data_IF_736642461078
#
_entry.id   IF_736642461078
#
_cell.length_a   1.000
_cell.length_b   1.000
_cell.length_c   1.000
_cell.angle_alpha   90.00
_cell.angle_beta   90.00
_cell.angle_gamma   90.00
#
_symmetry.space_group_name_H-M   'P 1'
#
loop_
_entity.id
_entity.type
_entity.pdbx_description
1 polymer ?
#
# COMPACT_ATOMS: atom_id res chain seq x y z
N UNK A 1 7.03 -8.21 -13.57
CA UNK A 1 6.81 -8.75 -12.58
C UNK A 1 6.65 -7.67 -11.40
N UNK A 2 5.93 -8.18 -10.58
CA UNK A 2 5.45 -6.84 -9.62
C UNK A 2 6.48 -7.26 -8.40
N UNK A 3 7.08 -5.84 -7.92
CA UNK A 3 8.23 -5.24 -7.31
C UNK A 3 8.62 -4.27 -6.01
N UNK A 4 9.03 -4.41 -4.87
CA UNK A 4 8.57 -3.27 -4.42
C UNK A 4 9.76 -3.24 -3.22
N UNK A 5 9.89 -1.39 -3.60
CA UNK A 5 11.26 -1.31 -3.69
C UNK A 5 10.41 -0.18 -2.04
N UNK A 6 11.93 -0.51 -1.00
CA UNK A 6 11.52 0.88 0.73
C UNK A 6 12.81 1.13 0.23
N UNK A 7 12.28 2.73 0.45
CA UNK A 7 13.13 3.90 0.04
C UNK A 7 13.06 4.90 1.67
N UNK A 8 14.65 4.71 2.07
CA UNK A 8 14.63 5.73 3.57
C UNK A 8 15.15 6.66 2.58
N UNK A 9 14.87 8.27 3.07
CA UNK A 9 14.48 9.53 2.85
C UNK A 9 14.61 10.92 3.98
N UNK A 10 15.26 11.36 3.41
CA UNK A 10 15.05 13.14 4.50
C UNK A 10 13.70 13.04 5.26
N UNK A 11 13.28 13.58 5.56
CA UNK A 11 11.95 14.32 5.54
C UNK A 11 12.03 15.88 5.54
N UNK A 12 12.72 16.10 4.19
CA UNK A 12 12.83 17.65 3.87
C UNK A 12 11.59 18.28 2.36
N UNK A 13 11.10 19.20 2.50
CA UNK A 13 10.53 19.84 1.12
C UNK A 13 11.35 19.22 0.01
N UNK A 14 10.58 18.43 -1.03
CA UNK A 14 10.62 18.49 -2.53
C UNK A 14 11.51 17.16 -2.28
N UNK A 15 11.73 16.45 -1.38
CA UNK A 15 12.75 15.22 -1.24
C UNK A 15 11.47 13.88 -2.18
N UNK A 16 10.09 13.95 -1.91
CA UNK A 16 9.52 12.86 -2.06
C UNK A 16 9.11 13.68 -3.77
N UNK A 17 9.28 14.72 -3.97
CA UNK A 17 8.73 15.56 -5.31
C UNK A 17 9.84 15.00 -6.48
N UNK A 18 11.44 14.84 -5.89
CA UNK A 18 12.16 14.33 -6.65
C UNK A 18 12.00 13.12 -7.10
N UNK A 19 12.08 12.31 -5.83
CA UNK A 19 11.44 10.65 -6.20
C UNK A 19 10.13 10.21 -6.75
N UNK A 20 9.60 11.07 -7.06
CA UNK A 20 7.99 10.78 -7.87
C UNK A 20 8.87 11.56 -9.38
N UNK A 21 9.26 12.61 -9.77
CA UNK A 21 9.92 13.23 -10.72
C UNK A 21 11.01 12.00 -11.42
N UNK A 22 11.94 11.44 -10.99
CA UNK A 22 12.55 10.27 -11.30
C UNK A 22 11.52 9.45 -12.18
N UNK A 23 10.53 8.85 -11.41
CA UNK A 23 9.34 7.51 -12.13
C UNK A 23 8.52 8.42 -13.50
N UNK A 24 8.50 9.28 -13.54
CA UNK A 24 7.22 10.04 -14.46
C UNK A 24 8.58 10.26 -15.62
N UNK A 25 9.78 10.72 -15.28
CA UNK A 25 10.62 11.40 -16.36
C UNK A 25 11.18 10.28 -17.15
N UNK A 26 11.38 8.86 -16.40
CA UNK A 26 11.27 7.28 -16.95
C UNK A 26 10.48 6.86 -17.72
N UNK A 27 9.09 7.13 -17.44
CA UNK A 27 7.88 6.38 -17.65
C UNK A 27 8.09 5.01 -16.97
N UNK A 28 8.36 5.19 -15.49
CA UNK A 28 8.68 3.82 -14.61
C UNK A 28 6.81 4.38 -13.76
N UNK A 29 6.18 2.71 -13.69
CA UNK A 29 5.08 2.72 -13.77
C UNK A 29 5.08 2.51 -11.41
N UNK A 30 4.15 3.57 -11.06
CA UNK A 30 3.77 3.31 -9.90
C UNK A 30 2.43 2.47 -9.58
N UNK A 31 2.33 1.77 -9.15
CA UNK A 31 0.77 0.73 -8.60
C UNK A 31 0.33 1.48 -7.24
N UNK A 32 1.49 1.22 -6.29
CA UNK A 32 1.04 2.03 -5.33
C UNK A 32 2.03 3.09 -4.18
N UNK A 33 2.15 4.19 -3.83
CA UNK A 33 3.10 4.61 -3.09
C UNK A 33 2.91 4.99 -1.83
N UNK A 34 3.38 4.91 -0.31
CA UNK A 34 3.41 5.13 1.00
C UNK A 34 4.10 5.85 1.22
N UNK A 35 4.28 6.87 1.80
CA UNK A 35 5.20 7.76 2.58
C UNK A 35 4.70 8.37 4.05
N UNK A 36 5.58 8.14 4.96
CA UNK A 36 5.09 8.73 6.13
C UNK A 36 6.55 8.76 7.20
N UNK A 37 6.85 9.71 7.71
CA UNK A 37 8.09 9.80 8.98
C UNK A 37 8.34 8.73 9.40
N UNK A 38 9.14 7.92 9.90
CA UNK A 38 9.57 7.18 10.78
C UNK A 38 9.71 7.48 12.69
N UNK A 39 10.03 6.45 13.37
CA UNK A 39 10.72 6.75 14.76
C UNK A 39 11.56 8.47 15.25
N UNK A 40 12.25 8.30 14.16
CA UNK A 40 13.32 9.64 13.30
C UNK A 40 12.50 10.22 12.71
N UNK A 41 11.75 11.36 13.04
CA UNK A 41 10.66 12.66 12.14
C UNK A 41 11.84 13.62 11.16
N UNK A 42 12.95 13.22 11.29
CA UNK A 42 13.88 13.88 10.41
C UNK A 42 14.06 12.46 9.47
N UNK A 43 13.79 11.59 8.98
CA UNK A 43 13.71 10.48 8.39
C UNK A 43 12.17 10.10 8.04
N UNK A 44 11.69 10.09 6.46
CA UNK A 44 10.43 9.37 6.21
C UNK A 44 10.78 8.14 5.49
N UNK A 45 9.82 6.79 5.35
CA UNK A 45 10.29 5.87 5.13
C UNK A 45 8.94 5.62 3.80
N UNK A 46 9.56 5.48 2.38
CA UNK A 46 8.79 5.53 1.89
C UNK A 46 8.71 3.78 0.87
N UNK A 47 7.27 3.37 0.61
CA UNK A 47 7.64 2.29 -0.07
C UNK A 47 6.73 1.58 -1.32
N UNK A 48 7.19 1.62 -2.35
CA UNK A 48 6.93 2.07 -4.00
C UNK A 48 6.93 0.48 -4.20
N UNK A 49 5.38 -0.04 -4.66
CA UNK A 49 5.06 -0.88 -5.47
C UNK A 49 5.10 -0.54 -6.80
N UNK A 50 5.68 -1.28 -7.80
CA UNK A 50 6.10 -1.05 -9.65
C UNK A 50 5.60 -2.09 -9.92
N UNK A 51 6.11 -2.10 -11.80
CA UNK A 51 5.96 -3.65 -12.20
C UNK A 51 7.35 -3.22 -13.56
N UNK A 52 8.02 -4.22 -13.71
CA UNK A 52 9.22 -3.99 -14.34
C UNK A 52 9.90 -5.52 -14.37
N UNK A 53 10.89 -5.17 -15.66
CA UNK A 53 11.59 -6.36 -15.60
C UNK A 53 12.51 -6.18 -15.15
N UNK A 54 13.74 -6.99 -14.73
CA UNK A 54 14.39 -6.75 -13.98
C UNK A 54 15.81 -5.76 -14.03
N UNK A 55 16.06 -5.48 -15.37
CA UNK A 55 16.50 -4.88 -15.84
C UNK A 55 15.95 -2.92 -15.27
N UNK A 56 15.00 -2.75 -15.16
CA UNK A 56 14.20 -1.82 -15.23
C UNK A 56 14.47 -1.37 -13.68
N UNK A 57 13.55 -2.66 -12.50
CA UNK A 57 14.27 -2.19 -11.39
C UNK A 57 15.58 -2.08 -10.80
N UNK A 58 16.49 -2.55 -11.53
CA UNK A 58 17.83 -2.70 -11.08
C UNK A 58 18.17 -0.83 -11.34
N UNK A 59 17.61 -0.47 -12.95
CA UNK A 59 17.64 0.97 -13.32
C UNK A 59 17.55 2.16 -11.95
N UNK A 60 15.95 1.74 -11.80
CA UNK A 60 15.33 2.41 -10.38
C UNK A 60 16.23 2.50 -9.65
N UNK A 61 16.46 1.66 -8.67
CA UNK A 61 17.36 1.78 -7.38
C UNK A 61 18.78 2.36 -7.69
N UNK A 62 19.30 1.92 -8.94
CA UNK A 62 20.33 2.82 -9.19
C UNK A 62 20.61 4.31 -9.34
N UNK A 63 19.16 4.93 -9.66
CA UNK A 63 18.88 6.00 -9.87
C UNK A 63 18.13 6.48 -8.78
N UNK A 64 17.82 5.75 -8.00
CA UNK A 64 17.48 6.40 -6.76
C UNK A 64 18.70 6.35 -5.55
N UNK A 65 19.49 5.77 -5.30
CA UNK A 65 20.80 6.19 -5.07
C UNK A 65 21.31 7.21 -5.80
N UNK A 66 21.18 7.89 -6.56
CA UNK A 66 22.10 9.61 -7.17
C UNK A 66 21.39 10.18 -6.44
N UNK A 67 19.91 10.11 -5.84
CA UNK A 67 19.22 11.39 -5.30
C UNK A 67 19.75 11.68 -3.42
N UNK A 68 20.09 13.16 -3.69
CA UNK A 68 21.00 13.20 -2.40
C UNK A 68 20.27 12.84 -0.69
N UNK A 69 18.87 12.92 -1.13
CA UNK A 69 17.87 12.79 -0.01
C UNK A 69 17.73 11.49 0.22
N UNK A 70 18.11 10.59 -0.80
CA UNK A 70 17.96 8.91 -0.33
C UNK A 70 19.04 8.25 0.41
N UNK A 71 19.04 7.98 1.39
CA UNK A 71 19.92 7.53 2.66
C UNK A 71 20.04 5.74 1.96
N UNK A 72 18.79 5.07 1.69
CA UNK A 72 18.99 3.92 1.75
C UNK A 72 17.73 3.30 0.68
N UNK A 73 17.75 2.43 -0.65
CA UNK A 73 17.00 1.79 -0.86
C UNK A 73 17.26 0.02 -0.99
N UNK A 74 16.17 -0.26 -0.74
CA UNK A 74 16.41 -1.98 -0.60
C UNK A 74 15.13 -2.61 -1.62
N UNK A 75 15.30 -4.08 -2.26
CA UNK A 75 14.19 -4.35 -2.54
C UNK A 75 13.34 -5.67 -1.81
N UNK A 76 12.39 -5.26 -1.13
CA UNK A 76 12.01 -6.17 -0.22
C UNK A 76 11.34 -7.85 -0.67
N UNK A 77 11.54 -8.08 -1.96
CA UNK A 77 11.23 -8.93 -2.82
C UNK A 77 11.91 -9.79 -2.80
N UNK A 78 13.50 -9.59 -2.66
CA UNK A 78 14.81 -11.03 -2.50
C UNK A 78 14.96 -11.31 -1.45
N UNK A 79 14.12 -10.68 -0.39
CA UNK A 79 13.95 -12.03 0.98
C UNK A 79 12.82 -11.82 1.25
N UNK A 80 13.01 -12.60 2.45
CA UNK A 80 11.59 -12.46 3.17
C UNK A 80 11.25 -11.18 3.86
N UNK A 81 10.00 -10.96 3.95
CA UNK A 81 9.32 -10.06 3.82
C UNK A 81 7.92 -9.95 4.44
N UNK A 82 7.08 -8.56 5.34
CA UNK A 82 5.95 -8.65 5.10
C UNK A 82 5.40 -7.91 4.49
N UNK A 83 4.24 -7.33 4.15
CA UNK A 83 3.57 -6.18 3.31
C UNK A 83 2.20 -6.22 4.13
N UNK A 84 1.96 -5.22 4.01
CA UNK A 84 0.55 -5.02 4.51
C UNK A 84 -0.22 -3.50 4.26
N UNK A 85 -1.74 -3.79 3.74
CA UNK A 85 -2.36 -2.83 3.09
C UNK A 85 -3.22 -2.46 4.61
N UNK A 86 -4.53 -1.50 4.34
CA UNK A 86 -5.34 -0.70 4.96
C UNK A 86 -5.96 -0.53 3.99
N UNK A 87 -7.16 -0.61 4.10
CA UNK A 87 -8.50 -0.12 3.13
C UNK A 87 -9.58 0.33 4.19
N UNK A 88 -10.53 1.17 3.80
CA UNK A 88 -11.62 1.73 4.04
C UNK A 88 -12.57 1.82 2.92
N UNK A 89 -13.36 0.99 2.75
CA UNK A 89 -14.36 0.58 1.77
C UNK A 89 -16.41 1.29 2.48
N UNK A 90 -16.99 1.80 1.41
CA UNK A 90 -18.21 2.44 1.68
C UNK A 90 -19.37 1.35 0.73
N UNK A 91 -20.05 0.86 1.88
CA UNK A 91 -20.67 0.07 0.73
C UNK A 91 -22.18 0.25 1.18
N UNK A 92 -23.04 0.15 0.37
CA UNK A 92 -24.90 0.16 0.14
C UNK A 92 -25.12 -1.03 0.19
N UNK A 93 -25.92 -1.48 1.18
CA UNK A 93 -26.24 -2.82 1.06
C UNK A 93 -28.14 -2.46 2.04
N UNK A 94 -28.79 -3.61 1.85
CA UNK A 94 -30.57 -3.79 2.11
C UNK A 94 -30.76 -4.95 2.42
N UNK A 95 -31.46 -5.21 3.37
CA UNK A 95 -32.03 -6.81 4.04
C UNK A 95 -31.19 -7.82 4.39
N UNK A 96 -30.99 -8.42 3.18
CA UNK A 96 -30.11 -9.95 2.97
C UNK A 96 -28.49 -9.41 2.86
N UNK A 97 -28.39 -8.42 1.88
CA UNK A 97 -27.01 -7.49 1.81
C UNK A 97 -26.38 -7.39 3.07
N UNK A 98 -26.75 -6.73 4.15
CA UNK A 98 -26.19 -6.10 4.72
C UNK A 98 -26.07 -6.90 6.10
N UNK A 99 -26.28 -8.20 6.11
CA UNK A 99 -26.17 -9.03 6.88
C UNK A 99 -24.85 -9.76 6.53
N UNK A 100 -25.02 -10.22 5.27
CA UNK A 100 -23.74 -10.52 4.11
C UNK A 100 -22.64 -9.31 4.04
N UNK A 101 -22.87 -8.43 4.29
CA UNK A 101 -21.30 -7.69 4.18
C UNK A 101 -21.06 -7.53 6.31
N UNK A 102 -21.78 -7.77 6.74
CA UNK A 102 -21.49 -8.15 8.40
C UNK A 102 -20.96 -9.41 8.28
N UNK A 103 -20.92 -10.25 7.89
CA UNK A 103 -20.50 -11.63 7.80
C UNK A 103 -19.21 -12.16 7.26
N UNK A 104 -19.01 -10.87 5.72
CA UNK A 104 -17.89 -11.34 5.45
C UNK A 104 -16.85 -10.24 6.17
N UNK A 105 -17.05 -9.25 6.44
CA UNK A 105 -16.57 -8.08 7.20
C UNK A 105 -15.89 -9.23 8.83
N UNK A 106 -16.82 -9.89 9.33
CA UNK A 106 -16.10 -10.59 10.15
C UNK A 106 -15.25 -11.85 10.12
N UNK A 107 -15.72 -12.71 8.61
CA UNK A 107 -14.49 -13.62 8.10
C UNK A 107 -12.82 -13.02 7.84
N UNK A 108 -13.02 -11.46 7.53
CA UNK A 108 -11.81 -10.91 7.11
C UNK A 108 -11.34 -10.39 7.94
N UNK A 109 -11.64 -10.57 8.97
CA UNK A 109 -11.33 -9.85 10.63
C UNK A 109 -11.45 -8.18 10.52
N UNK A 110 -12.31 -7.83 9.40
CA UNK A 110 -11.90 -6.17 9.42
C UNK A 110 -13.12 -5.76 10.24
N UNK A 111 -13.67 -4.64 10.71
CA UNK A 111 -14.28 -3.45 11.45
C UNK A 111 -15.59 -2.67 10.53
N UNK A 112 -17.00 -2.45 11.10
CA UNK A 112 -17.48 -1.68 10.91
C UNK A 112 -17.07 -0.39 11.38
N UNK A 113 -16.97 0.54 10.91
CA UNK A 113 -16.16 1.85 11.86
C UNK A 113 -17.51 2.46 11.45
N UNK A 114 -18.05 2.68 10.31
CA UNK A 114 -19.33 3.91 10.45
C UNK A 114 -20.52 3.07 9.84
N UNK A 115 -21.75 3.53 10.21
CA UNK A 115 -22.99 2.50 10.16
C UNK A 115 -24.31 3.88 9.78
N UNK A 116 -25.16 3.52 8.83
CA UNK A 116 -26.61 3.80 8.50
C UNK A 116 -27.03 3.09 7.98
N UNK A 117 -28.91 3.64 8.22
CA UNK A 117 -29.81 2.80 7.74
C UNK A 117 -29.73 1.78 6.19
N UNK A 118 -28.41 2.33 5.56
CA UNK A 118 -28.12 1.90 3.70
C UNK A 118 -26.93 1.95 3.70
N UNK A 119 -26.16 2.27 4.35
CA UNK A 119 -24.79 2.46 4.23
C UNK A 119 -23.32 1.72 5.82
N UNK A 120 -22.62 1.14 5.02
CA UNK A 120 -21.55 0.52 5.81
C UNK A 120 -20.15 1.41 5.87
N UNK A 121 -19.22 1.83 6.27
CA UNK A 121 -18.02 1.99 6.05
C UNK A 121 -17.36 0.90 6.83
N UNK A 122 -16.79 -0.02 6.04
CA UNK A 122 -15.55 -1.00 6.61
C UNK A 122 -14.12 -0.60 6.42
N UNK A 123 -13.53 -0.94 7.79
CA UNK A 123 -11.67 -0.53 7.43
C UNK A 123 -11.58 -2.27 7.81
N UNK A 124 -10.74 -2.47 6.61
CA UNK A 124 -9.64 -3.93 6.65
C UNK A 124 -8.40 -3.74 6.40
N UNK A 125 -7.87 -4.29 6.93
CA UNK A 125 -6.42 -4.74 6.95
C UNK A 125 -5.71 -5.73 6.67
N UNK A 126 -4.39 -5.68 5.86
CA UNK A 126 -4.20 -7.27 5.10
C UNK A 126 -2.97 -7.29 4.02
N UNK A 127 -2.94 -8.35 3.22
CA UNK A 127 -2.50 -7.97 2.17
C UNK A 127 -3.36 -7.23 0.75
N UNK A 128 -2.43 -7.19 0.20
CA UNK A 128 -3.16 -6.69 -1.71
C UNK A 128 -4.54 -7.80 -1.66
N UNK A 129 -3.74 -8.85 -1.65
CA UNK A 129 -4.61 -10.13 -2.57
C UNK A 129 -6.10 -10.26 -1.50
N UNK A 130 -5.30 -10.40 -0.22
CA UNK A 130 -7.18 -10.05 0.46
C UNK A 130 -7.68 -9.42 0.73
N UNK A 131 -7.68 -8.03 0.70
CA UNK A 131 -8.42 -6.88 0.13
C UNK A 131 -8.74 -6.85 -0.86
N UNK A 132 -8.08 -7.53 -2.13
CA UNK A 132 -8.83 -7.45 -3.52
C UNK A 132 -10.25 -8.75 -2.98
N UNK A 133 -9.88 -10.20 -2.27
CA UNK A 133 -10.58 -11.27 -2.13
C UNK A 133 -11.85 -10.69 -1.64
N UNK A 134 -11.62 -9.79 -1.04
CA UNK A 134 -12.89 -8.80 0.47
C UNK A 134 -13.84 -8.08 -0.59
N UNK A 135 -13.25 -7.22 -2.22
CA UNK A 135 -13.68 -6.60 -2.84
C UNK A 135 -14.56 -7.80 -3.69
N UNK A 136 -13.84 -8.73 -3.89
CA UNK A 136 -14.36 -9.26 -4.68
C UNK A 136 -16.13 -10.41 -4.15
N UNK A 137 -15.56 -10.95 -3.07
CA UNK A 137 -16.86 -11.31 -2.21
C UNK A 137 -18.14 -10.60 -1.69
N UNK A 138 -18.17 -9.36 -2.35
CA UNK A 138 -19.13 -8.76 -1.97
C UNK A 138 -20.07 -7.91 -3.21
N UNK A 139 -18.92 -8.32 -4.29
CA UNK A 139 -19.62 -7.65 -5.84
C UNK A 139 -20.92 -7.81 -6.41
N UNK A 140 -21.31 -9.36 -6.21
CA UNK A 140 -22.62 -9.49 -6.40
C UNK A 140 -23.94 -9.73 -5.25
N UNK A 141 -23.83 -9.02 -3.97
CA UNK A 141 -24.58 -9.06 -2.98
C UNK A 141 -24.63 -7.48 -2.09
N UNK A 142 -23.76 -6.87 -2.80
CA UNK A 142 -24.04 -5.52 -2.29
C UNK A 142 -23.08 -3.74 -3.17
N UNK A 143 -23.80 -3.14 -3.08
CA UNK A 143 -23.31 -1.90 -4.34
C UNK A 143 -21.90 -1.05 -3.18
N UNK A 144 -20.88 -1.45 -3.44
CA UNK A 144 -19.63 -0.73 -3.35
C UNK A 144 -19.64 0.80 -4.30
N UNK A 145 -19.63 1.57 -2.93
CA UNK A 145 -19.78 3.15 -3.54
C UNK A 145 -18.74 4.00 -2.98
N UNK A 146 -17.18 3.38 -2.35
CA UNK A 146 -16.61 4.18 -2.57
C UNK A 146 -15.68 3.44 -1.81
N UNK A 147 -13.87 3.57 -1.94
CA UNK A 147 -12.73 2.73 -1.96
C UNK A 147 -11.23 3.83 -1.69
N UNK A 148 -11.22 3.92 -0.58
CA UNK A 148 -9.96 4.47 -0.06
C UNK A 148 -8.90 3.26 0.41
N UNK A 149 -7.60 3.32 -0.16
CA UNK A 149 -6.53 2.46 0.15
C UNK A 149 -5.37 3.03 0.27
N UNK A 150 -4.37 2.69 1.25
CA UNK A 150 -3.51 3.22 1.57
C UNK A 150 -2.15 2.68 0.74
N UNK A 151 -1.96 1.49 0.05
CA UNK A 151 -1.12 1.35 -0.42
C UNK A 151 -0.12 0.38 0.43
N UNK A 152 0.90 -0.43 -0.47
CA UNK A 152 1.17 -1.15 0.76
C UNK A 152 2.59 -0.49 1.65
N UNK A 153 2.72 -0.95 3.14
CA UNK A 153 3.55 -0.99 4.05
C UNK A 153 4.15 -1.99 3.47
N UNK A 154 5.53 -1.87 3.84
CA UNK A 154 6.45 -3.79 3.90
C UNK A 154 7.52 -3.41 4.78
N UNK A 155 8.16 -4.60 5.21
CA UNK A 155 9.42 -4.70 6.06
C UNK A 155 10.25 -5.67 6.26
N UNK A 156 11.47 -5.87 6.05
CA UNK A 156 11.92 -7.36 5.90
C UNK A 156 11.62 -7.93 7.29
N UNK A 157 11.89 -9.23 7.06
CA UNK A 157 11.19 -10.77 8.48
C UNK A 157 12.87 -10.77 8.96
N UNK A 158 13.10 -10.77 10.07
CA UNK A 158 13.98 -11.46 10.59
C UNK A 158 15.52 -9.79 11.24
N UNK A 159 16.71 -10.11 11.26
CA UNK A 159 17.50 -9.25 11.59
C UNK A 159 17.83 -7.89 10.50
N UNK A 160 17.47 -8.55 9.21
CA UNK A 160 17.56 -7.67 7.98
C UNK A 160 16.62 -6.26 8.18
N UNK A 161 17.39 -5.22 9.00
CA UNK A 161 17.08 -3.96 9.56
C UNK A 161 17.18 -2.81 8.08
N UNK A 162 16.61 -2.04 7.51
CA UNK A 162 17.10 -0.91 6.86
C UNK A 162 17.01 0.25 7.59
N UNK A 163 18.37 0.59 8.04
CA UNK A 163 18.96 1.28 8.90
C UNK A 163 19.70 2.73 7.84
#
# INVERSE_FOLDING_TARGET
MRRILSVLLENESGALSRVIGLFSQRGYNIESLTVAPTDDPTLSRMTIQTVGDEKVIEQIEKQLHKLVDVLRVSELGQGAHVEREIMLVKIQASGYGREEVKRNTEIFRGQIIDVTPTLYTVQLAGTSDKLDAFLASLRDVAKIVEVARSGVVGLSRGDKIMR
#
